data_IF_827183458593
#
_entry.id   IF_827183458593
#
_cell.length_a   1.000
_cell.length_b   1.000
_cell.length_c   1.000
_cell.angle_alpha   90.00
_cell.angle_beta   90.00
_cell.angle_gamma   90.00
#
_symmetry.space_group_name_H-M   'P 1'
#
loop_
_entity.id
_entity.type
_entity.pdbx_description
1 polymer ?
#
# COMPACT_ATOMS: atom_id res chain seq x y z
N UNK A 1 8.84 -21.65 -17.84
CA UNK A 1 9.41 -20.71 -18.70
C UNK A 1 7.91 -19.68 -19.60
N UNK A 2 7.60 -17.99 -18.86
CA UNK A 2 6.83 -17.47 -19.08
C UNK A 2 6.71 -16.69 -20.29
N UNK A 3 6.57 -16.10 -20.87
CA UNK A 3 7.22 -15.39 -22.10
C UNK A 3 6.72 -14.25 -21.11
N UNK A 4 8.14 -13.64 -21.24
CA UNK A 4 8.41 -11.95 -21.28
C UNK A 4 8.24 -11.61 -22.44
N UNK A 5 7.46 -11.32 -23.09
CA UNK A 5 7.72 -10.45 -24.35
C UNK A 5 7.39 -9.09 -23.86
N UNK A 6 8.76 -8.45 -23.62
CA UNK A 6 8.65 -6.74 -23.24
C UNK A 6 8.15 -6.75 -24.86
N UNK A 7 7.49 -5.60 -24.76
CA UNK A 7 6.60 -5.30 -25.73
C UNK A 7 7.81 -4.46 -26.65
N UNK A 8 7.88 -4.25 -27.97
CA UNK A 8 8.90 -3.79 -28.54
C UNK A 8 8.69 -2.27 -28.78
N UNK A 9 7.49 -1.76 -28.15
CA UNK A 9 7.48 -0.21 -28.41
C UNK A 9 7.17 0.06 -26.68
N UNK A 10 7.64 -0.33 -25.76
CA UNK A 10 8.23 0.12 -24.72
C UNK A 10 9.95 0.87 -24.45
N UNK A 11 10.14 1.82 -24.05
CA UNK A 11 10.75 2.38 -23.65
C UNK A 11 12.46 1.51 -23.08
N UNK A 12 13.42 1.83 -23.10
CA UNK A 12 14.93 0.94 -22.98
C UNK A 12 14.62 0.84 -21.58
N UNK A 13 14.09 1.57 -20.47
CA UNK A 13 13.87 1.77 -19.20
C UNK A 13 12.49 0.66 -19.04
N UNK A 14 11.65 0.73 -19.39
CA UNK A 14 10.64 -0.53 -19.46
C UNK A 14 11.23 -1.90 -19.27
N UNK A 15 11.73 -1.75 -20.35
CA UNK A 15 12.12 -3.35 -21.34
C UNK A 15 13.37 -3.64 -19.72
N UNK A 16 14.65 -2.64 -19.05
CA UNK A 16 15.19 -3.58 -18.24
C UNK A 16 14.31 -3.96 -16.62
N UNK A 17 13.17 -2.55 -16.64
CA UNK A 17 12.72 -3.15 -15.30
C UNK A 17 11.50 -4.19 -15.63
N UNK A 18 11.33 -4.43 -16.74
CA UNK A 18 10.73 -5.63 -16.95
C UNK A 18 11.65 -7.47 -16.46
N UNK A 19 12.61 -7.22 -16.47
CA UNK A 19 13.49 -8.51 -16.36
C UNK A 19 14.29 -8.03 -15.13
N UNK A 20 14.55 -6.98 -14.32
CA UNK A 20 15.52 -6.74 -13.57
C UNK A 20 14.55 -7.51 -12.22
N UNK A 21 15.24 -8.80 -11.42
CA UNK A 21 14.77 -9.53 -10.75
C UNK A 21 15.28 -9.32 -9.42
N UNK A 22 16.64 -8.35 -9.13
CA UNK A 22 17.22 -7.98 -8.22
C UNK A 22 16.45 -7.57 -6.58
N UNK A 23 15.43 -6.97 -7.27
CA UNK A 23 14.28 -6.96 -5.71
C UNK A 23 13.49 -7.77 -6.15
N UNK A 24 12.96 -8.44 -5.04
CA UNK A 24 12.01 -9.40 -5.16
C UNK A 24 10.71 -8.79 -5.38
N UNK A 25 9.80 -9.40 -5.92
CA UNK A 25 8.57 -8.78 -6.31
C UNK A 25 7.83 -9.82 -7.40
N UNK A 26 6.66 -9.89 -7.63
CA UNK A 26 5.80 -10.98 -8.06
C UNK A 26 5.89 -10.32 -9.31
N UNK A 27 5.88 -10.82 -10.54
CA UNK A 27 5.77 -10.77 -11.65
C UNK A 27 4.19 -10.46 -12.14
N UNK A 28 3.63 -10.58 -11.34
CA UNK A 28 2.26 -9.67 -11.48
C UNK A 28 1.74 -8.57 -11.31
N UNK A 29 2.62 -8.07 -10.18
CA UNK A 29 2.71 -6.74 -9.57
C UNK A 29 3.47 -5.48 -10.51
N UNK A 30 4.67 -6.76 -11.70
CA UNK A 30 5.56 -5.51 -12.36
C UNK A 30 4.76 -5.51 -13.26
N UNK A 31 3.59 -6.38 -13.33
CA UNK A 31 3.10 -6.57 -15.49
C UNK A 31 2.12 -4.79 -14.68
N UNK A 32 1.08 -4.84 -13.91
CA UNK A 32 0.79 -4.14 -13.28
C UNK A 32 1.18 -3.17 -13.20
N UNK A 33 2.47 -2.52 -12.85
CA UNK A 33 3.24 -1.23 -12.42
C UNK A 33 3.82 -0.84 -13.70
N UNK A 34 4.26 -1.41 -14.87
CA UNK A 34 4.76 -1.94 -16.43
C UNK A 34 3.39 -0.84 -17.03
N UNK A 35 1.82 -1.71 -16.71
CA UNK A 35 0.91 -1.07 -17.65
C UNK A 35 0.60 0.12 -17.05
N UNK A 36 0.56 0.69 -15.72
CA UNK A 36 0.01 1.74 -15.53
C UNK A 36 1.39 2.58 -15.59
N UNK A 37 3.20 2.66 -15.75
CA UNK A 37 3.81 3.29 -16.18
C UNK A 37 3.42 3.79 -17.81
N UNK A 38 3.41 3.14 -18.27
CA UNK A 38 3.08 3.18 -19.74
C UNK A 38 1.70 3.91 -20.41
N UNK A 39 0.88 4.39 -19.25
CA UNK A 39 -0.29 4.81 -19.67
C UNK A 39 -0.02 5.96 -20.13
N UNK A 40 -0.73 6.57 -22.02
CA UNK A 40 -0.41 7.20 -22.51
C UNK A 40 -0.67 9.13 -22.25
N UNK A 41 -1.79 9.19 -20.97
CA UNK A 41 -2.32 10.29 -20.32
C UNK A 41 -1.61 10.34 -19.45
N UNK A 42 -0.58 9.54 -18.72
CA UNK A 42 0.15 10.22 -17.67
C UNK A 42 0.63 11.39 -17.85
N UNK A 43 1.56 11.79 -18.99
CA UNK A 43 2.33 12.90 -19.01
C UNK A 43 1.22 14.08 -19.65
N UNK A 44 -0.11 13.73 -19.61
CA UNK A 44 -0.66 15.19 -19.47
C UNK A 44 -1.59 15.32 -18.68
N UNK A 45 -1.99 14.24 -17.85
CA UNK A 45 -3.34 14.38 -17.03
C UNK A 45 -2.29 14.39 -15.42
N UNK A 46 -1.16 13.52 -15.71
CA UNK A 46 -0.71 13.65 -13.90
C UNK A 46 -0.16 15.21 -13.47
N UNK A 47 0.45 16.11 -14.86
CA UNK A 47 1.04 17.48 -14.11
C UNK A 47 0.17 18.42 -13.86
N UNK A 48 -1.13 18.21 -14.31
CA UNK A 48 -2.38 19.36 -14.44
C UNK A 48 -2.75 18.77 -13.64
N UNK A 49 -3.08 17.69 -12.88
CA UNK A 49 -3.84 17.18 -11.92
C UNK A 49 -3.10 17.33 -10.76
N UNK A 50 -1.86 16.89 -10.78
CA UNK A 50 -0.63 17.06 -9.34
C UNK A 50 -0.83 18.35 -9.08
N UNK A 51 -0.64 19.57 -9.75
CA UNK A 51 -0.57 20.60 -9.55
C UNK A 51 -2.12 21.39 -9.28
N UNK A 52 -3.33 20.78 -10.01
CA UNK A 52 -4.17 21.42 -9.50
C UNK A 52 -5.13 20.52 -8.20
N UNK A 53 -4.56 19.20 -7.79
CA UNK A 53 -4.63 18.65 -6.47
C UNK A 53 -3.84 18.83 -5.59
N UNK A 54 -2.44 19.39 -5.95
CA UNK A 54 -2.10 19.81 -4.69
C UNK A 54 -2.17 21.38 -4.58
N UNK A 55 -3.14 22.22 -5.33
CA UNK A 55 -3.26 23.24 -4.34
C UNK A 55 -4.72 23.40 -3.90
N UNK A 56 -5.46 22.34 -4.12
CA UNK A 56 -6.96 22.05 -3.13
C UNK A 56 -6.33 20.96 -2.40
N UNK A 57 -5.41 20.61 -2.07
CA UNK A 57 -5.02 19.90 -0.56
C UNK A 57 -4.94 20.72 0.23
N UNK A 58 -3.68 21.76 -0.41
CA UNK A 58 -3.19 22.67 0.65
C UNK A 58 -4.40 24.01 0.92
N UNK A 59 -5.03 24.23 0.22
CA UNK A 59 -6.68 25.07 0.21
C UNK A 59 -7.37 24.31 1.72
N UNK A 60 -7.73 23.18 1.52
CA UNK A 60 -8.47 22.35 2.13
C UNK A 60 -7.62 21.73 3.91
N UNK A 61 -6.31 21.72 3.44
CA UNK A 61 -5.67 21.71 4.71
C UNK A 61 -5.47 22.61 5.86
N UNK A 62 -5.39 24.23 4.90
CA UNK A 62 -5.98 25.52 5.51
C UNK A 62 -7.09 25.25 6.12
N UNK A 63 -7.87 25.35 5.43
CA UNK A 63 -9.49 25.39 6.16
C UNK A 63 -9.30 24.54 7.20
N UNK A 64 -9.02 23.04 7.51
CA UNK A 64 -9.43 22.38 8.71
C UNK A 64 -8.28 22.50 9.53
N UNK A 65 -7.23 23.16 9.38
CA UNK A 65 -6.51 24.20 10.54
C UNK A 65 -7.16 24.94 11.31
N UNK A 66 -7.87 25.93 10.70
CA UNK A 66 -8.82 27.11 11.33
C UNK A 66 -9.38 26.67 12.54
N UNK A 67 -9.63 27.28 13.56
CA UNK A 67 -10.54 27.19 14.76
C UNK A 67 -12.24 26.69 14.16
N UNK A 68 -12.39 26.01 13.80
CA UNK A 68 -13.68 25.72 13.33
C UNK A 68 -13.80 24.24 13.62
N UNK A 69 -15.12 23.93 14.01
CA UNK A 69 -16.08 22.66 14.99
C UNK A 69 -15.18 21.44 13.05
N UNK A 70 -14.74 20.62 14.06
CA UNK A 70 -14.14 19.14 13.43
C UNK A 70 -14.82 18.81 12.87
N UNK A 71 -15.18 18.04 11.47
CA UNK A 71 -16.58 16.69 11.29
C UNK A 71 -15.56 15.77 10.70
N UNK A 72 -15.59 14.54 10.71
CA UNK A 72 -15.69 13.59 9.51
C UNK A 72 -17.01 13.01 9.49
N UNK A 73 -16.37 12.64 7.87
CA UNK A 73 -17.55 11.60 7.09
C UNK A 73 -17.14 10.56 6.64
N UNK A 74 -16.40 9.51 7.32
CA UNK A 74 -15.86 8.43 6.89
C UNK A 74 -16.69 7.50 5.91
N UNK A 75 -18.37 7.43 6.38
CA UNK A 75 -18.92 6.90 5.28
C UNK A 75 -18.90 7.17 3.71
N UNK A 76 -18.94 8.84 3.77
CA UNK A 76 -19.11 9.08 2.69
C UNK A 76 -17.38 9.60 1.84
N UNK A 77 -16.58 9.43 3.16
CA UNK A 77 -15.45 9.39 2.12
C UNK A 77 -15.31 8.10 1.29
N UNK A 78 -15.42 7.18 1.81
CA UNK A 78 -15.04 6.19 1.23
C UNK A 78 -16.04 5.51 0.06
N UNK A 79 -17.63 5.91 0.24
CA UNK A 79 -18.15 5.86 -0.94
C UNK A 79 -17.64 6.68 -2.20
N UNK A 80 -17.34 7.80 -2.07
CA UNK A 80 -16.76 8.46 -2.63
C UNK A 80 -15.67 7.91 -3.43
N UNK A 81 -14.58 8.04 -2.44
CA UNK A 81 -13.48 6.81 -3.32
C UNK A 81 -13.93 5.58 -3.56
N UNK A 82 -14.37 4.65 -3.35
CA UNK A 82 -14.84 3.24 -4.13
C UNK A 82 -15.73 3.88 -5.41
N UNK A 83 -16.39 5.24 -5.71
CA UNK A 83 -17.02 5.62 -7.15
C UNK A 83 -16.05 5.68 -7.33
N UNK A 84 -15.29 6.86 -7.23
CA UNK A 84 -13.70 7.32 -8.18
C UNK A 84 -13.15 5.94 -8.67
N UNK A 85 -12.98 4.60 -7.79
CA UNK A 85 -12.44 3.81 -8.24
C UNK A 85 -12.97 2.79 -9.43
N UNK A 86 -14.13 2.82 -9.06
CA UNK A 86 -15.22 2.29 -10.37
C UNK A 86 -15.14 3.24 -11.63
N UNK A 87 -15.02 4.23 -11.81
CA UNK A 87 -15.30 5.29 -12.70
C UNK A 87 -14.23 5.63 -13.29
N UNK A 88 -13.08 6.06 -12.43
CA UNK A 88 -12.20 6.99 -13.11
C UNK A 88 -10.96 6.11 -12.97
N UNK A 89 -10.43 5.53 -11.88
CA UNK A 89 -9.28 5.12 -11.53
C UNK A 89 -8.40 3.47 -12.88
N UNK A 90 -7.43 4.18 -13.09
CA UNK A 90 -7.52 2.86 -14.17
C UNK A 90 -7.44 1.38 -13.16
N UNK A 91 -7.73 0.04 -14.31
CA UNK A 91 -8.05 -1.47 -14.35
C UNK A 91 -6.58 -1.58 -13.44
N UNK A 92 -5.35 -1.17 -14.04
CA UNK A 92 -4.42 -1.69 -13.26
C UNK A 92 -3.97 -0.92 -11.76
N UNK A 93 -4.26 0.16 -11.47
CA UNK A 93 -4.06 0.79 -10.17
C UNK A 93 -5.36 0.74 -9.33
N UNK A 94 -6.68 0.00 -10.02
CA UNK A 94 -7.35 -1.02 -8.93
C UNK A 94 -6.91 -2.15 -8.25
N UNK A 95 -6.25 -2.56 -9.43
CA UNK A 95 -5.86 -4.13 -8.78
C UNK A 95 -4.43 -3.66 -8.04
N UNK A 96 -3.34 -2.79 -8.11
CA UNK A 96 -2.57 -2.31 -7.42
C UNK A 96 -2.87 -1.90 -6.09
N UNK A 97 -4.40 -1.46 -5.48
CA UNK A 97 -4.70 -0.96 -4.89
C UNK A 97 -5.77 -2.20 -3.88
N UNK A 98 -6.22 -3.24 -4.61
CA UNK A 98 -6.86 -4.39 -3.93
C UNK A 98 -5.35 -5.40 -3.56
N UNK A 99 -4.74 -5.72 -4.21
CA UNK A 99 -3.82 -6.11 -4.15
C UNK A 99 -2.68 -5.74 -3.09
N UNK A 100 -2.72 -4.23 -2.41
CA UNK A 100 -1.90 -3.70 -1.12
C UNK A 100 -2.89 -4.18 -0.44
N UNK A 101 -3.97 -4.15 -0.25
CA UNK A 101 -4.65 -4.75 1.10
C UNK A 101 -4.08 -6.16 1.39
N UNK A 102 -3.79 -7.01 0.57
CA UNK A 102 -4.16 -8.58 0.70
C UNK A 102 -2.41 -8.64 1.07
N UNK A 103 -1.59 -7.84 0.49
CA UNK A 103 0.00 -8.07 0.79
C UNK A 103 0.55 -7.12 2.29
N UNK A 104 -0.03 -6.21 2.64
CA UNK A 104 0.08 -5.26 3.92
C UNK A 104 -0.96 -6.09 5.15
N UNK A 105 -1.50 -7.05 4.93
CA UNK A 105 -2.50 -7.80 5.79
C UNK A 105 -1.40 -9.20 6.18
N UNK A 106 -0.92 -10.17 5.18
CA UNK A 106 -0.24 -11.32 5.33
C UNK A 106 1.00 -10.66 6.02
N UNK A 107 2.01 -9.41 5.59
CA UNK A 107 2.82 -8.98 6.49
C UNK A 107 2.84 -8.89 7.99
N UNK A 108 1.66 -7.84 8.06
CA UNK A 108 1.23 -8.14 9.56
C UNK A 108 0.73 -9.50 10.16
N UNK A 109 0.12 -10.09 9.80
CA UNK A 109 -0.26 -11.61 9.73
C UNK A 109 0.76 -12.67 10.22
N UNK A 110 2.20 -12.46 9.37
CA UNK A 110 3.16 -12.85 9.40
C UNK A 110 3.83 -12.39 11.16
N UNK A 111 4.17 -11.01 10.94
CA UNK A 111 4.25 -10.79 12.02
C UNK A 111 3.65 -11.12 13.30
N UNK A 112 2.60 -11.37 13.30
CA UNK A 112 1.64 -12.00 14.50
C UNK A 112 1.95 -13.40 14.74
N UNK A 113 1.41 -13.97 14.14
CA UNK A 113 1.63 -14.85 14.14
C UNK A 113 3.34 -15.77 14.69
N UNK A 114 4.37 -15.34 13.82
CA UNK A 114 5.83 -15.04 14.80
C UNK A 114 6.66 -14.33 15.69
N UNK A 115 4.70 -13.65 16.35
CA UNK A 115 5.36 -13.40 17.61
C UNK A 115 5.27 -13.72 18.78
N UNK A 116 5.60 -13.80 20.01
CA UNK A 116 6.02 -14.43 21.02
C UNK A 116 4.41 -13.96 21.95
N UNK A 117 3.19 -13.19 21.42
CA UNK A 117 2.00 -12.98 21.87
C UNK A 117 1.06 -12.73 21.26
N UNK A 118 0.59 -14.36 21.98
CA UNK A 118 -0.95 -15.63 21.67
C UNK A 118 -1.67 -14.56 21.67
N UNK A 119 -2.55 -13.21 21.85
CA UNK A 119 -3.44 -12.39 22.23
C UNK A 119 -3.93 -11.32 21.13
N UNK A 120 -2.89 -11.18 20.03
CA UNK A 120 -3.23 -10.71 18.83
C UNK A 120 -4.03 -11.14 17.60
N UNK A 121 -5.21 -10.24 17.92
CA UNK A 121 -5.85 -10.57 16.51
C UNK A 121 -5.29 -10.54 14.96
N UNK A 122 -5.43 -11.67 14.01
CA UNK A 122 -4.99 -11.05 12.83
C UNK A 122 -5.81 -9.86 11.85
N UNK A 123 -5.33 -9.68 11.10
CA UNK A 123 -5.90 -8.58 10.25
C UNK A 123 -7.04 -9.36 9.17
N UNK A 124 -8.05 -9.24 8.75
CA UNK A 124 -8.77 -9.82 8.21
C UNK A 124 -8.97 -9.21 7.06
N UNK A 125 -8.58 -8.09 6.15
CA UNK A 125 -8.94 -7.02 5.23
C UNK A 125 -8.09 -7.98 3.76
N UNK A 126 -8.76 -8.89 3.30
CA UNK A 126 -8.65 -9.17 2.02
C UNK A 126 -9.71 -8.36 0.49
N UNK A 127 -10.03 -7.66 0.67
CA UNK A 127 -10.95 -7.26 -0.71
C UNK A 127 -10.60 -7.74 -1.56
N UNK A 128 -11.67 -8.63 -2.56
CA UNK A 128 -11.34 -8.45 -3.80
C UNK A 128 -12.03 -8.13 -4.92
N UNK A 129 -12.82 -7.16 -4.47
CA UNK A 129 -13.79 -6.17 -5.50
C UNK A 129 -13.57 -4.63 -4.49
N UNK A 130 -14.33 -3.79 -5.64
CA UNK A 130 -14.12 -2.36 -4.96
C UNK A 130 -15.35 -2.00 -4.06
N UNK A 131 -16.38 -2.66 -4.02
CA UNK A 131 -17.61 -2.57 -3.49
C UNK A 131 -16.77 -3.23 -1.85
N UNK A 132 -16.07 -4.05 -1.94
CA UNK A 132 -15.63 -4.87 -0.50
C UNK A 132 -15.06 -4.04 0.58
N UNK A 133 -14.02 -2.77 -0.47
CA UNK A 133 -13.36 -1.85 -0.41
C UNK A 133 -14.14 -0.69 1.02
N UNK A 134 -15.94 -0.90 0.41
CA UNK A 134 -16.57 0.16 1.44
C UNK A 134 -16.61 -0.58 2.73
N UNK A 135 -16.49 -1.94 2.95
CA UNK A 135 -16.39 -2.56 4.50
C UNK A 135 -14.99 -2.40 4.94
N UNK A 136 -13.89 -2.72 4.09
CA UNK A 136 -12.54 -2.59 4.08
C UNK A 136 -12.45 -1.57 3.96
N UNK A 137 -12.33 -0.49 5.04
CA UNK A 137 -11.98 0.91 4.19
C UNK A 137 -10.37 1.32 4.15
N UNK A 138 -10.16 2.20 3.67
CA UNK A 138 -8.65 2.85 3.77
C UNK A 138 -8.38 3.19 5.56
N UNK A 139 -9.51 3.77 5.93
CA UNK A 139 -9.34 4.35 8.16
C UNK A 139 -9.10 2.87 8.44
N UNK A 140 -9.81 1.99 8.16
CA UNK A 140 -9.97 0.88 8.91
C UNK A 140 -8.83 0.33 8.78
N UNK A 141 -8.29 0.29 7.52
CA UNK A 141 -6.80 -0.54 7.26
C UNK A 141 -5.32 0.16 7.91
N UNK A 142 -5.41 1.88 7.92
CA UNK A 142 -4.37 2.05 8.70
C UNK A 142 -4.17 1.82 10.15
N UNK A 143 -5.96 1.69 10.72
CA UNK A 143 -6.16 1.46 12.37
C UNK A 143 -5.72 -0.11 12.77
N UNK A 144 -5.86 -1.12 11.82
CA UNK A 144 -5.47 -2.17 11.61
C UNK A 144 -3.90 -2.65 12.01
N UNK A 145 -3.05 -1.40 11.62
CA UNK A 145 -1.76 -1.29 11.67
C UNK A 145 -1.40 -0.98 12.86
N UNK A 146 -1.98 0.23 12.77
CA UNK A 146 -1.76 0.97 14.45
C UNK A 146 -1.98 -0.33 15.67
N UNK A 147 -3.32 -0.42 15.72
CA UNK A 147 -4.20 -1.30 16.89
C UNK A 147 -2.89 -3.06 16.90
N UNK A 148 -2.47 -3.71 16.04
CA UNK A 148 -1.92 -4.54 15.94
C UNK A 148 -0.42 -4.04 16.20
N UNK A 149 0.50 -2.96 16.14
CA UNK A 149 1.53 -2.75 16.70
C UNK A 149 1.59 -2.06 17.86
N UNK A 150 0.19 -1.66 18.45
CA UNK A 150 -0.07 -1.25 19.74
C UNK A 150 0.14 -2.51 20.78
N UNK A 151 -0.79 -3.57 19.99
CA UNK A 151 -1.00 -4.80 20.81
C UNK A 151 0.30 -5.69 21.04
N UNK A 152 1.16 -5.51 19.80
CA UNK A 152 2.19 -6.45 19.74
C UNK A 152 3.33 -5.70 20.77
N UNK A 153 3.25 -4.37 20.92
CA UNK A 153 4.09 -3.72 22.12
C UNK A 153 5.35 -3.80 21.85
N UNK A 154 6.78 -3.81 22.74
CA UNK A 154 7.75 -3.58 23.27
C UNK A 154 8.20 -4.61 22.55
N UNK A 155 9.21 -4.46 20.94
CA UNK A 155 9.91 -5.49 20.25
C UNK A 155 11.00 -5.60 21.36
N UNK A 156 11.29 -6.99 21.43
CA UNK A 156 12.20 -7.71 22.19
C UNK A 156 13.48 -8.30 21.05
N UNK A 157 14.52 -7.63 21.37
CA UNK A 157 15.67 -8.35 19.72
C UNK A 157 15.41 -9.63 19.50
N UNK A 158 15.74 -10.24 18.73
CA UNK A 158 16.04 -11.84 18.52
C UNK A 158 17.38 -11.58 18.16
N UNK A 159 18.19 -12.85 19.22
CA UNK A 159 19.63 -12.91 19.49
C UNK A 159 19.83 -14.29 18.25
N UNK A 160 18.81 -14.55 17.38
CA UNK A 160 19.13 -15.65 16.67
C UNK A 160 17.79 -15.31 15.96
N UNK A 161 17.75 -15.88 14.57
CA UNK A 161 16.30 -16.38 13.78
C UNK A 161 15.64 -17.00 14.66
N UNK A 162 14.26 -17.25 14.07
CA UNK A 162 13.13 -18.20 14.47
C UNK A 162 13.52 -19.45 13.71
N UNK A 163 13.73 -20.80 14.50
CA UNK A 163 13.75 -21.77 14.15
C UNK A 163 12.85 -22.40 13.35
N UNK A 164 11.75 -22.01 13.26
CA UNK A 164 10.54 -22.50 12.65
C UNK A 164 9.35 -21.13 12.68
N UNK A 165 9.01 -21.19 11.65
CA UNK A 165 8.27 -19.84 10.96
C UNK A 165 6.35 -20.24 10.94
N UNK A 166 5.77 -19.81 11.19
CA UNK A 166 4.00 -20.20 11.55
C UNK A 166 3.36 -19.17 9.91
N UNK A 167 3.05 -19.67 9.51
CA UNK A 167 2.18 -19.73 8.27
C UNK A 167 1.03 -19.50 8.20
N UNK A 168 -0.03 -20.02 9.93
CA UNK A 168 -1.16 -20.24 9.73
C UNK A 168 -1.97 -19.09 9.16
N UNK A 169 -1.67 -17.66 9.31
CA UNK A 169 -2.37 -16.78 8.63
C UNK A 169 -2.19 -16.33 7.27
N UNK A 170 -0.88 -16.96 6.93
CA UNK A 170 -0.85 -16.19 5.75
C UNK A 170 -1.63 -16.71 4.34
N UNK A 171 -2.09 -15.97 3.75
CA UNK A 171 -3.07 -16.70 2.60
C UNK A 171 -2.15 -15.46 1.12
N UNK A 172 -1.88 -16.65 0.48
CA UNK A 172 -1.57 -16.54 -1.17
C UNK A 172 -2.08 -15.75 -1.85
N UNK A 173 -1.76 -14.46 -2.69
CA UNK A 173 -2.58 -13.71 -3.60
C UNK A 173 -2.77 -14.45 -4.94
N UNK A 174 -3.78 -14.83 -5.01
CA UNK A 174 -4.59 -15.28 -6.81
C UNK A 174 -4.86 -13.92 -6.99
N UNK A 175 -4.07 -13.32 -8.15
CA UNK A 175 -4.58 -12.47 -9.21
C UNK A 175 -6.37 -12.63 -9.61
N UNK A 176 -6.57 -13.99 -9.72
CA UNK A 176 -7.32 -14.45 -10.27
C UNK A 176 -8.94 -13.94 -9.28
N UNK A 177 -8.68 -13.98 -8.08
CA UNK A 177 -9.43 -13.73 -6.79
C UNK A 177 -10.25 -12.29 -7.23
N UNK A 178 -9.28 -10.98 -8.05
CA UNK A 178 -9.61 -9.91 -8.21
C UNK A 178 -10.76 -9.40 -8.80
N UNK A 179 -11.71 -8.93 -8.24
CA UNK A 179 -12.59 -8.53 -9.89
C UNK A 179 -12.60 -7.06 -10.13
N UNK A 180 -12.13 -6.14 -11.37
CA UNK A 180 -12.45 -4.91 -11.56
C UNK A 180 -13.25 -5.20 -13.18
N UNK A 181 -14.35 -3.98 -13.07
CA UNK A 181 -15.05 -4.02 -14.02
C UNK A 181 -14.48 -2.84 -14.77
N UNK A 182 -13.78 -2.96 -16.07
CA UNK A 182 -12.79 -2.20 -17.43
C UNK A 182 -14.65 -1.14 -17.29
N UNK A 183 -14.03 0.27 -17.67
CA UNK A 183 -14.90 1.26 -17.95
C UNK A 183 -13.99 2.45 -18.98
N UNK A 184 -14.52 2.78 -19.67
CA UNK A 184 -13.94 3.40 -20.72
C UNK A 184 -13.26 5.04 -20.00
N UNK A 185 -14.31 5.23 -19.26
CA UNK A 185 -13.86 6.37 -18.21
C UNK A 185 -12.21 6.35 -17.20
N UNK A 186 -11.92 4.63 -16.92
CA UNK A 186 -10.92 4.72 -16.22
C UNK A 186 -9.34 5.00 -16.30
N UNK A 187 -8.98 6.54 -16.59
CA UNK A 187 -7.75 6.81 -17.18
C UNK A 187 -6.41 7.07 -16.32
N UNK A 188 -6.90 7.59 -15.08
CA UNK A 188 -6.61 8.27 -13.57
C UNK A 188 -5.60 7.38 -13.40
N UNK A 189 -4.47 6.93 -13.23
CA UNK A 189 -2.81 6.62 -13.52
C UNK A 189 -3.15 6.68 -11.66
N UNK A 190 -2.23 5.38 -11.12
CA UNK A 190 -2.30 4.91 -9.17
C UNK A 190 -1.65 6.67 -8.80
N UNK A 191 -1.07 7.16 -9.73
CA UNK A 191 -0.12 8.26 -8.64
C UNK A 191 -1.73 9.83 -9.01
N UNK A 192 -1.92 9.55 -10.04
CA UNK A 192 -3.11 10.69 -10.04
C UNK A 192 -4.53 10.65 -9.16
N UNK A 193 -5.04 9.30 -8.90
CA UNK A 193 -5.87 8.54 -7.96
C UNK A 193 -5.44 8.86 -6.79
N UNK A 194 -4.28 8.79 -6.33
CA UNK A 194 -4.06 8.51 -4.89
C UNK A 194 -3.95 10.01 -4.21
N UNK A 195 -3.41 11.01 -5.23
CA UNK A 195 -3.05 12.67 -5.01
C UNK A 195 -4.72 13.22 -5.16
N UNK A 196 -6.16 12.64 -5.54
CA UNK A 196 -6.87 13.01 -5.47
C UNK A 196 -7.84 12.38 -4.42
N UNK A 197 -7.39 11.19 -3.85
CA UNK A 197 -7.95 10.32 -2.69
C UNK A 197 -7.19 11.17 -1.33
N UNK A 198 -6.18 11.89 -1.20
CA UNK A 198 -5.26 12.81 -0.61
C UNK A 198 -6.28 14.12 -0.23
N UNK A 199 -6.85 15.12 -0.95
CA UNK A 199 -7.73 15.92 -0.60
C UNK A 199 -9.15 15.11 -0.32
N UNK A 200 -9.77 13.81 -0.68
CA UNK A 200 -10.66 13.81 0.09
C UNK A 200 -10.85 13.20 1.09
N UNK A 201 -9.80 12.68 1.92
CA UNK A 201 -9.35 12.33 3.44
C UNK A 201 -8.76 13.70 4.03
N UNK A 202 -8.48 14.92 3.66
CA UNK A 202 -8.35 15.79 4.15
C UNK A 202 -8.86 17.09 4.48
N UNK A 203 -10.60 16.38 3.37
CA UNK A 203 -11.91 17.47 3.72
C UNK A 203 -12.37 16.65 4.78
N UNK A 204 -12.56 15.04 4.61
CA UNK A 204 -13.56 14.36 5.34
C UNK A 204 -13.13 13.60 6.59
N UNK A 205 -12.04 13.61 6.92
CA UNK A 205 -11.38 13.15 8.34
C UNK A 205 -11.26 14.62 9.21
N UNK A 206 -11.14 14.27 10.37
CA UNK A 206 -11.02 15.14 11.39
C UNK A 206 -8.93 15.38 11.34
N UNK A 207 -8.43 16.00 11.96
CA UNK A 207 -7.51 17.04 11.83
C UNK A 207 -6.46 15.41 12.50
N UNK A 208 -6.97 14.64 13.27
CA UNK A 208 -5.69 13.73 14.38
C UNK A 208 -5.94 12.46 13.04
N UNK A 209 -7.34 12.13 12.44
CA UNK A 209 -7.84 10.69 11.53
C UNK A 209 -6.79 11.36 10.88
N UNK A 210 -6.77 12.49 9.92
CA UNK A 210 -5.53 12.73 8.74
C UNK A 210 -4.58 12.39 8.59
N UNK A 211 -4.22 13.21 9.89
CA UNK A 211 -2.70 13.07 10.22
C UNK A 211 -2.30 11.69 10.72
N UNK A 212 -2.93 10.98 11.19
CA UNK A 212 -2.89 9.51 11.42
C UNK A 212 -2.70 8.78 9.95
N UNK A 213 -3.86 9.08 9.28
CA UNK A 213 -4.20 8.04 7.59
C UNK A 213 -2.49 8.50 7.12
N UNK A 214 -2.31 9.84 7.03
CA UNK A 214 -1.03 10.38 6.14
C UNK A 214 0.62 9.40 6.75
N UNK A 215 0.58 9.66 8.00
CA UNK A 215 1.19 8.85 8.67
C UNK A 215 1.48 7.22 8.82
N UNK A 216 0.66 5.91 7.89
CA UNK A 216 0.14 4.96 8.76
C UNK A 216 1.54 4.10 8.20
N UNK A 217 1.85 4.51 6.86
CA UNK A 217 3.64 4.21 6.55
C UNK A 217 4.95 4.44 7.13
N UNK A 218 4.74 5.26 8.57
CA UNK A 218 5.62 5.43 8.93
C UNK A 218 6.41 4.12 9.44
N UNK A 219 5.88 2.88 9.46
CA UNK A 219 6.18 1.69 10.58
C UNK A 219 6.69 1.24 9.47
N UNK A 220 7.15 1.16 8.26
CA UNK A 220 7.45 0.34 7.01
C UNK A 220 8.74 -0.10 7.52
N UNK A 221 9.77 0.53 7.85
CA UNK A 221 11.00 0.32 8.40
C UNK A 221 10.92 -0.79 10.22
N UNK A 222 9.97 -0.29 10.63
CA UNK A 222 10.04 -0.99 12.18
C UNK A 222 9.70 -2.59 11.42
N UNK A 223 8.63 -2.73 10.39
CA UNK A 223 8.01 -3.77 9.99
C UNK A 223 9.48 -5.15 9.81
N UNK A 224 10.08 -4.03 8.72
CA UNK A 224 11.44 -4.77 7.74
C UNK A 224 12.04 -5.20 9.06
N UNK A 225 12.27 -4.45 9.94
CA UNK A 225 13.46 -5.05 11.30
C UNK A 225 12.56 -5.98 11.92
N UNK A 226 11.39 -6.33 12.13
CA UNK A 226 11.10 -7.25 13.18
C UNK A 226 11.11 -8.80 12.02
N UNK A 227 11.04 -8.68 10.78
CA UNK A 227 10.49 -9.83 9.71
C UNK A 227 11.86 -9.98 9.63
N UNK A 228 12.94 -9.19 9.31
CA UNK A 228 14.34 -9.34 9.13
C UNK A 228 15.29 -10.11 10.24
N UNK A 229 14.65 -9.50 11.94
CA UNK A 229 15.18 -10.45 12.50
C UNK A 229 14.53 -12.03 12.51
N UNK A 230 13.42 -12.28 12.68
CA UNK A 230 12.25 -13.13 12.94
C UNK A 230 13.02 -14.38 11.35
N UNK A 231 13.28 -14.05 10.37
CA UNK A 231 13.97 -15.26 9.22
C UNK A 231 15.68 -14.64 9.08
N UNK A 232 16.18 -14.03 9.60
CA UNK A 232 17.63 -13.84 9.86
C UNK A 232 18.42 -12.85 8.39
N UNK A 233 17.34 -11.48 8.05
CA UNK A 233 17.72 -10.97 6.61
C UNK A 233 17.84 -9.88 7.26
N UNK A 234 18.82 -9.57 8.13
CA UNK A 234 18.93 -8.00 8.68
C UNK A 234 18.75 -6.92 7.21
N UNK A 235 18.96 -7.26 6.38
CA UNK A 235 19.59 -6.14 5.21
C UNK A 235 17.99 -6.07 4.87
N UNK A 236 17.14 -6.62 5.36
CA UNK A 236 15.61 -6.32 4.46
C UNK A 236 14.88 -5.03 4.94
N UNK A 237 15.62 -4.46 6.08
CA UNK A 237 15.33 -3.13 6.69
C UNK A 237 15.59 -2.04 5.50
N UNK A 238 16.63 -2.10 4.40
CA UNK A 238 16.83 -1.27 3.07
C UNK A 238 15.57 -1.60 2.29
N UNK A 239 14.81 -2.32 2.07
CA UNK A 239 13.25 -2.12 1.75
C UNK A 239 12.67 -1.30 2.04
N UNK A 240 12.92 -1.01 3.27
CA UNK A 240 11.72 0.29 3.64
C UNK A 240 12.16 1.26 2.65
N UNK A 241 11.92 2.23 2.65
CA UNK A 241 12.18 3.89 2.22
C UNK A 241 11.04 4.67 3.02
N UNK A 242 9.99 4.50 3.47
CA UNK A 242 9.87 4.93 4.62
C UNK A 242 10.16 5.06 6.09
N UNK A 243 11.18 6.09 6.79
CA UNK A 243 12.18 5.57 7.57
C UNK A 243 11.65 6.34 8.79
N UNK A 244 12.01 6.25 9.88
CA UNK A 244 12.32 7.14 11.13
C UNK A 244 10.73 7.18 11.61
N UNK A 245 10.42 6.66 12.32
CA UNK A 245 8.76 6.88 12.63
C UNK A 245 7.87 7.76 13.35
N UNK A 246 9.06 8.30 14.41
CA UNK A 246 9.16 9.47 15.03
C UNK A 246 8.86 10.99 14.22
N UNK A 247 9.18 10.85 12.77
CA UNK A 247 9.64 11.72 12.14
C UNK A 247 7.50 11.77 11.29
N UNK A 248 7.07 12.79 11.63
CA UNK A 248 5.35 13.16 11.38
C UNK A 248 5.60 13.94 9.97
N UNK A 249 4.88 13.65 8.87
CA UNK A 249 4.60 14.30 7.86
C UNK A 249 3.58 15.30 7.49
N UNK A 250 3.45 16.41 6.85
CA UNK A 250 2.64 17.41 6.55
C UNK A 250 2.72 16.47 4.89
N UNK A 251 1.07 17.80 4.59
CA UNK A 251 0.88 17.42 3.31
C UNK A 251 2.07 17.19 1.73
N UNK A 252 2.96 17.47 2.29
CA UNK A 252 4.25 17.51 0.90
C UNK A 252 4.43 15.88 0.98
N UNK A 253 5.21 15.92 -0.16
CA UNK A 253 5.28 14.20 -0.71
C UNK A 253 4.56 12.89 -0.47
N UNK A 254 3.27 13.28 -0.24
CA UNK A 254 2.48 12.25 0.11
C UNK A 254 2.25 11.15 -0.51
N UNK A 255 2.30 11.68 -1.90
CA UNK A 255 1.77 10.47 -3.42
C UNK A 255 3.23 9.50 -3.20
N UNK A 256 4.69 10.14 -3.22
CA UNK A 256 5.38 9.78 -3.51
C UNK A 256 6.11 8.24 -2.04
N UNK A 257 5.40 8.85 -0.88
CA UNK A 257 5.74 8.21 0.37
C UNK A 257 4.64 7.18 0.04
N UNK A 258 3.36 7.06 -0.11
CA UNK A 258 2.85 6.02 -0.81
C UNK A 258 2.85 5.37 -1.37
N UNK A 259 3.37 5.61 -2.67
CA UNK A 259 4.04 4.56 -3.74
C UNK A 259 5.29 3.94 -3.46
N UNK A 260 5.69 4.46 -2.62
CA UNK A 260 7.24 3.65 -1.62
C UNK A 260 6.58 2.67 -0.89
N UNK A 261 5.96 2.94 -0.04
CA UNK A 261 5.03 2.23 0.92
C UNK A 261 4.24 0.59 0.02
N UNK A 262 3.95 1.04 -1.23
CA UNK A 262 3.31 0.08 -1.86
C UNK A 262 4.57 -0.86 -2.12
N UNK A 263 5.23 -0.43 -2.67
CA UNK A 263 6.63 -1.31 -3.00
C UNK A 263 7.06 -2.18 -2.04
N UNK A 264 7.08 -0.85 -1.09
CA UNK A 264 7.59 -2.26 0.48
C UNK A 264 7.08 -3.53 0.67
N UNK A 265 5.92 -3.06 0.42
CA UNK A 265 4.58 -4.31 0.89
C UNK A 265 4.79 -5.43 0.05
N UNK A 266 5.01 -5.08 -1.71
CA UNK A 266 5.39 -5.92 -2.62
C UNK A 266 6.62 -6.45 -2.21
N UNK A 267 7.68 -5.57 -1.72
CA UNK A 267 8.80 -6.40 -1.62
C UNK A 267 8.81 -7.55 -0.57
N UNK A 268 8.30 -7.27 0.53
CA UNK A 268 8.33 -8.12 1.76
C UNK A 268 7.46 -9.12 1.40
N UNK A 269 6.15 -8.67 0.44
CA UNK A 269 5.60 -10.21 0.92
C UNK A 269 6.09 -11.27 -0.40
N UNK A 270 6.28 -10.56 -2.24
CA UNK A 270 7.54 -11.32 -2.55
C UNK A 270 8.45 -12.43 -1.79
N UNK A 271 9.51 -11.35 -0.98
CA UNK A 271 10.18 -12.19 -0.05
C UNK A 271 9.40 -13.28 0.98
N UNK A 272 8.69 -12.96 1.35
CA UNK A 272 8.53 -13.85 2.60
C UNK A 272 7.55 -15.04 1.56
N UNK A 273 6.70 -15.17 0.19
CA UNK A 273 6.54 -15.94 -0.58
C UNK A 273 7.22 -17.11 -0.43
N UNK A 274 8.35 -16.49 -1.15
CA UNK A 274 9.80 -17.40 -1.43
C UNK A 274 9.92 -18.27 -0.39
N UNK A 275 10.58 -17.67 0.69
CA UNK A 275 10.93 -18.10 1.77
C UNK A 275 10.09 -19.36 2.17
N UNK A 276 8.48 -19.37 2.18
CA UNK A 276 7.44 -20.30 2.75
C UNK A 276 7.42 -21.40 1.50
N UNK A 277 7.57 -21.30 0.14
CA UNK A 277 7.63 -21.95 -0.96
C UNK A 277 9.03 -22.61 -0.44
N UNK A 278 9.91 -21.80 -0.29
CA UNK A 278 11.69 -22.84 -0.45
C UNK A 278 11.13 -23.86 1.42
N UNK A 279 10.27 -23.34 1.89
CA UNK A 279 10.09 -24.25 3.14
C UNK A 279 9.17 -25.45 3.46
N UNK A 280 8.39 -25.61 2.18
CA UNK A 280 7.55 -26.60 1.44
C UNK A 280 8.12 -27.90 1.04
#
# INVERSE_FOLDING_TARGET
MANNSANKNDSALLQALAVDNSIPIEQAAVDLWLKDLNNPLRWLVRPLFQGLFAILLHLVWLFKRLPLPQFSAHGLLQKLICWFCRHFVSVEANLLILRHYATESNILNFIIANSDKADVEPVPLYPKTIDDMRHASFVEHDQCLFKAFAQLGHWQPLSKPKAELDWHHWQAVNMDDFQVEKRWSQFLDFESAHALFMCLFCLLLKRDEYRDAINGFNLDQSMAIRIGQMIGEPNLTEMAYNKHPLYLVGPWNLSQRFLMHGFFTEYMYARLEQLRDSSC
#
